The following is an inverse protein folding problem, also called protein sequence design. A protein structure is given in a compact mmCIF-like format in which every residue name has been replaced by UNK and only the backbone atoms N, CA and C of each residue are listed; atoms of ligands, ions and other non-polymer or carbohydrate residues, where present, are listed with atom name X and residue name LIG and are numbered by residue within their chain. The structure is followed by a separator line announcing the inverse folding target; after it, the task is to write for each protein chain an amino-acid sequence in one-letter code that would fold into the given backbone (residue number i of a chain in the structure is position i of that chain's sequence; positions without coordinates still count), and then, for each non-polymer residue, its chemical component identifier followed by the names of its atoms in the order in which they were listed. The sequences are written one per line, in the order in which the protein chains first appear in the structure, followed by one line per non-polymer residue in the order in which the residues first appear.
data_IF_351889211342
#
_entry.id   IF_351889211342
#
_cell.length_a   1.000
_cell.length_b   1.000
_cell.length_c   1.000
_cell.angle_alpha   90.00
_cell.angle_beta   90.00
_cell.angle_gamma   90.00
#
_symmetry.space_group_name_H-M   'P 1'
#
loop_
_entity.id
_entity.type
_entity.pdbx_description
1 polymer ?
#
# COMPACT_ATOMS: atom_id res chain seq x y z
N UNK A 1 0.82 11.95 11.64
CA UNK A 1 -0.65 10.79 11.85
C UNK A 1 -0.31 9.13 11.62
N UNK A 2 0.13 8.70 10.00
CA UNK A 2 0.83 7.70 9.75
C UNK A 2 1.35 6.78 11.10
N UNK A 3 2.78 7.14 11.74
CA UNK A 3 3.00 6.44 12.48
C UNK A 3 2.02 6.82 13.85
N UNK A 4 1.44 7.07 14.23
CA UNK A 4 0.36 7.10 15.22
C UNK A 4 -0.17 5.92 14.94
N UNK A 5 -1.14 6.09 13.67
CA UNK A 5 -1.85 4.61 13.06
C UNK A 5 -1.54 3.04 13.61
N UNK A 6 0.23 3.25 13.03
CA UNK A 6 0.87 2.21 13.15
C UNK A 6 1.24 1.99 14.72
N UNK A 7 0.90 2.75 15.44
CA UNK A 7 1.47 2.48 17.02
C UNK A 7 0.09 2.10 17.71
N UNK A 8 -1.27 2.53 17.26
CA UNK A 8 -2.63 1.81 17.45
C UNK A 8 -3.10 0.94 16.67
N UNK A 9 -1.75 -0.03 16.12
CA UNK A 9 -2.10 -1.34 15.18
C UNK A 9 -3.17 -1.01 14.04
N UNK A 10 -2.82 -0.08 13.86
CA UNK A 10 -4.25 0.20 12.16
C UNK A 10 -2.73 0.68 11.40
N UNK A 11 -3.34 -0.18 9.91
CA UNK A 11 -2.79 -0.05 8.71
C UNK A 11 -3.48 1.68 7.76
N UNK A 12 -2.56 1.82 7.13
CA UNK A 12 -2.33 3.14 6.70
C UNK A 12 -2.80 3.41 5.35
N UNK A 13 -3.92 3.54 4.49
CA UNK A 13 -4.26 3.78 3.18
C UNK A 13 -3.99 4.95 2.66
N UNK A 14 -3.00 5.58 1.37
CA UNK A 14 -2.86 6.53 1.35
C UNK A 14 -3.51 6.71 -0.09
N UNK A 15 -4.43 7.31 -0.38
CA UNK A 15 -5.39 7.80 -1.82
C UNK A 15 -4.75 8.52 -2.49
N UNK A 16 -3.92 8.51 -3.81
CA UNK A 16 -2.91 9.04 -4.64
C UNK A 16 -4.21 9.29 -6.01
N UNK A 17 -5.43 8.34 -6.15
CA UNK A 17 -6.39 8.43 -7.58
C UNK A 17 -6.47 9.72 -7.98
N UNK A 18 -6.17 10.78 -7.84
CA UNK A 18 -6.23 12.12 -7.93
C UNK A 18 -4.40 12.92 -8.41
N UNK A 19 -3.71 11.89 -8.74
CA UNK A 19 -2.38 12.08 -8.72
C UNK A 19 -2.17 11.60 -9.93
N UNK A 20 -1.26 12.73 -11.32
CA UNK A 20 -1.10 12.03 -12.56
C UNK A 20 0.01 11.09 -12.40
N UNK A 21 0.28 10.24 -12.39
CA UNK A 21 1.54 9.01 -11.80
C UNK A 21 2.39 9.75 -13.43
N UNK A 22 3.43 9.59 -12.78
CA UNK A 22 4.74 10.18 -13.71
C UNK A 22 4.76 11.65 -13.61
N UNK A 23 4.12 12.88 -13.76
CA UNK A 23 4.23 14.24 -13.61
C UNK A 23 4.26 14.27 -11.60
N UNK A 24 3.18 14.00 -10.79
CA UNK A 24 3.36 13.81 -9.61
C UNK A 24 4.57 12.87 -9.34
N UNK A 25 5.60 13.33 -7.81
CA UNK A 25 6.20 12.65 -7.19
C UNK A 25 5.90 12.65 -5.39
N UNK A 26 5.13 11.58 -5.21
CA UNK A 26 5.02 11.13 -3.80
C UNK A 26 6.43 10.16 -2.90
N UNK A 27 6.61 11.04 -1.58
CA UNK A 27 7.43 10.12 -1.43
C UNK A 27 7.24 9.28 -0.17
N UNK A 28 6.89 8.00 -0.48
CA UNK A 28 6.27 6.93 -0.40
C UNK A 28 7.68 6.70 0.86
N UNK A 29 8.67 6.44 0.92
CA UNK A 29 9.73 6.30 1.50
C UNK A 29 9.66 6.96 3.25
N UNK A 30 9.20 8.03 2.94
CA UNK A 30 9.02 9.33 4.07
C UNK A 30 8.24 8.42 5.06
N UNK A 31 6.90 8.44 4.76
CA UNK A 31 5.69 8.28 6.31
C UNK A 31 5.24 6.55 5.46
N UNK A 32 6.02 5.89 4.74
CA UNK A 32 5.72 4.64 4.48
C UNK A 32 4.53 4.15 4.54
N UNK A 33 3.17 4.40 4.10
CA UNK A 33 1.96 3.83 4.01
C UNK A 33 2.10 2.43 3.89
N UNK A 34 0.75 1.76 4.19
CA UNK A 34 1.01 0.40 3.98
C UNK A 34 0.29 -0.06 2.90
N UNK A 35 -0.45 0.64 2.14
CA UNK A 35 -1.81 0.60 0.93
C UNK A 35 -1.91 2.25 0.29
N UNK A 36 -1.51 2.18 -1.46
CA UNK A 36 -1.31 2.84 -1.95
C UNK A 36 -2.97 2.76 -3.11
N UNK A 37 -3.55 3.31 -3.08
CA UNK A 37 -4.45 3.90 -4.38
C UNK A 37 -4.04 4.69 -5.63
N UNK A 38 -3.93 4.26 -6.80
CA UNK A 38 -3.35 5.39 -7.78
C UNK A 38 -4.31 5.03 -9.18
N UNK A 39 -4.41 6.20 -9.64
CA UNK A 39 -4.64 5.77 -11.42
C UNK A 39 -4.12 5.91 -11.94
N UNK A 40 -3.91 4.99 -12.86
CA UNK A 40 -2.90 4.86 -14.03
C UNK A 40 -3.72 5.57 -15.48
N UNK A 41 -3.39 6.43 -15.88
CA UNK A 41 -3.70 6.88 -17.36
C UNK A 41 -3.29 6.84 -18.52
N UNK A 42 -3.44 6.22 -19.75
CA UNK A 42 -2.88 5.65 -20.70
C UNK A 42 -2.44 6.99 -21.23
N UNK A 43 -2.17 7.79 -21.16
CA UNK A 43 -1.63 9.18 -21.83
C UNK A 43 -1.37 9.13 -23.27
N UNK A 44 -0.41 7.93 -23.25
CA UNK A 44 0.66 7.86 -24.69
C UNK A 44 -0.54 6.98 -26.14
N UNK A 45 -2.08 6.16 -25.22
CA UNK A 45 -2.61 5.58 -26.70
C UNK A 45 -3.72 6.78 -27.45
N UNK A 46 -3.71 6.80 -28.69
CA UNK A 46 -4.58 7.88 -29.23
C UNK A 46 -6.12 7.07 -29.07
N UNK A 47 -6.62 6.49 -28.55
CA UNK A 47 -8.21 5.98 -27.91
C UNK A 47 -8.48 6.33 -26.67
N UNK A 48 -9.13 6.40 -26.38
CA UNK A 48 -10.38 6.88 -24.98
C UNK A 48 -10.41 5.81 -23.85
N UNK A 49 -8.86 6.10 -23.53
CA UNK A 49 -8.92 5.94 -22.22
C UNK A 49 -9.40 4.82 -21.12
N UNK A 50 -8.67 3.74 -20.65
CA UNK A 50 -8.70 2.89 -20.08
C UNK A 50 -7.95 3.43 -18.44
N UNK A 51 -8.62 4.02 -18.05
CA UNK A 51 -8.16 4.32 -16.38
C UNK A 51 -7.99 2.76 -15.93
N UNK A 52 -6.84 2.94 -15.13
CA UNK A 52 -6.40 1.60 -14.36
C UNK A 52 -6.60 2.23 -13.21
N UNK A 53 -7.21 2.33 -12.05
CA UNK A 53 -7.17 1.78 -10.49
C UNK A 53 -6.41 0.87 -10.18
N UNK A 54 -5.35 1.00 -9.44
CA UNK A 54 -3.96 0.01 -8.90
C UNK A 54 -4.34 -0.08 -7.25
N UNK A 55 -4.74 -0.40 -6.87
CA UNK A 55 -3.98 -0.83 -4.96
C UNK A 55 -2.52 -1.32 -4.97
N UNK A 56 -1.70 -0.53 -4.47
CA UNK A 56 -0.11 -0.97 -4.41
C UNK A 56 -0.11 -1.52 -3.19
N UNK A 57 -0.09 -2.90 -2.56
CA UNK A 57 0.34 -2.92 -0.75
C UNK A 57 1.87 -3.87 -1.12
N UNK A 58 2.36 -2.84 0.16
CA UNK A 58 4.01 -2.82 0.95
C UNK A 58 3.80 -4.27 1.20
N UNK A 59 4.75 -5.13 0.76
CA UNK A 59 5.09 -6.47 1.14
C UNK A 59 5.43 -6.22 2.80
N UNK A 60 6.55 -5.83 3.16
CA UNK A 60 6.55 -5.12 4.71
C UNK A 60 5.53 -5.34 5.83
N UNK A 61 4.09 -4.51 5.05
CA UNK A 61 3.42 -4.34 6.26
C UNK A 61 2.67 -5.41 6.60
N UNK A 62 2.57 -6.52 5.80
CA UNK A 62 1.86 -7.69 6.12
C UNK A 62 2.70 -9.08 6.25
N UNK A 63 4.24 -8.43 6.68
CA UNK A 63 5.02 -9.97 6.78
C UNK A 63 4.62 -10.70 7.81
N UNK A 64 4.11 -12.22 7.74
CA UNK A 64 3.77 -12.98 8.54
C UNK A 64 4.83 -14.40 9.44
N UNK A 65 6.10 -13.79 8.05
CA UNK A 65 6.63 -14.79 8.05
C UNK A 65 7.82 -14.68 9.86
N UNK A 66 7.53 -13.10 10.30
CA UNK A 66 8.43 -13.13 11.40
C UNK A 66 7.39 -13.52 12.84
N UNK A 67 6.35 -14.23 12.53
CA UNK A 67 5.23 -14.65 13.65
C UNK A 67 6.20 -16.36 14.18
N UNK A 68 6.19 -16.28 15.02
CA UNK A 68 7.03 -17.69 15.58
C UNK A 68 5.87 -18.49 15.07
N UNK A 69 6.11 -19.89 14.76
CA UNK A 69 5.22 -20.93 14.38
C UNK A 69 4.80 -21.20 15.87
N UNK A 70 3.27 -21.82 15.79
CA UNK A 70 2.60 -21.85 16.44
C UNK A 70 3.00 -22.97 17.51
N UNK A 71 3.26 -23.29 18.79
CA UNK A 71 3.53 -24.22 19.81
C UNK A 71 2.94 -24.92 19.54
N UNK A 72 3.52 -26.36 19.73
CA UNK A 72 2.56 -27.79 19.64
C UNK A 72 2.31 -27.49 21.43
N UNK A 73 0.90 -27.65 21.58
CA UNK A 73 0.52 -27.84 22.52
C UNK A 73 0.62 -28.92 23.31
N UNK A 74 1.62 -29.27 23.98
CA UNK A 74 1.47 -30.45 24.88
C UNK A 74 -0.01 -30.73 25.94
N UNK A 75 -0.27 -31.96 25.30
CA UNK A 75 -1.72 -32.81 25.69
C UNK A 75 -1.38 -33.13 27.29
N UNK A 76 -1.94 -32.97 28.62
CA UNK A 76 -1.63 -33.51 29.75
C UNK A 76 -2.03 -34.65 29.86
#
# INVERSE_FOLDING_TARGET
WVSEAHRNGWHVLLDATALVVGEDRLPLSLHRPDLVLCTLDDTHSQQPSAKVTCLLVRRRSFDTSALPPPQPQQKQ
#
